data_IF_323203071926
#
_entry.id   IF_323203071926
#
_cell.length_a   1.000
_cell.length_b   1.000
_cell.length_c   1.000
_cell.angle_alpha   90.00
_cell.angle_beta   90.00
_cell.angle_gamma   90.00
#
_symmetry.space_group_name_H-M   'P 1'
#
loop_
_entity.id
_entity.type
_entity.pdbx_description
1 polymer ?
#
# COMPACT_ATOMS: atom_id res chain seq x y z
N UNK A 1 18.28 12.25 37.25
CA UNK A 1 17.45 13.76 37.75
C UNK A 1 17.69 13.82 35.73
N UNK A 2 16.11 13.94 35.15
CA UNK A 2 15.71 14.01 34.07
C UNK A 2 16.41 15.52 33.64
N UNK A 3 16.72 15.71 32.26
CA UNK A 3 15.91 16.67 31.58
C UNK A 3 16.88 16.41 30.31
N UNK A 4 16.13 15.73 29.23
CA UNK A 4 14.86 16.29 28.41
C UNK A 4 15.10 17.20 27.40
N UNK A 5 15.38 16.27 25.56
CA UNK A 5 15.68 16.93 24.72
C UNK A 5 14.70 16.44 24.02
N UNK A 6 13.36 17.65 23.57
CA UNK A 6 12.12 17.10 22.74
C UNK A 6 13.11 16.92 21.78
N UNK A 7 11.80 16.22 21.00
CA UNK A 7 12.02 15.89 19.83
C UNK A 7 10.29 16.31 19.41
N UNK A 8 10.38 17.12 18.68
CA UNK A 8 8.67 17.37 17.98
C UNK A 8 9.02 18.09 16.54
N UNK A 9 8.12 18.39 15.74
CA UNK A 9 8.09 17.58 14.56
C UNK A 9 8.99 17.50 13.76
N UNK A 10 9.31 16.46 12.98
CA UNK A 10 9.41 16.43 11.43
C UNK A 10 10.83 15.21 11.41
N UNK A 11 10.55 14.02 11.47
CA UNK A 11 11.38 12.84 11.63
C UNK A 11 11.93 12.78 10.19
N UNK A 12 12.78 13.19 9.25
CA UNK A 12 12.80 12.85 7.91
C UNK A 12 13.62 12.04 8.08
N UNK A 13 13.15 10.47 8.38
CA UNK A 13 14.13 9.77 8.01
C UNK A 13 14.78 9.70 6.43
N UNK A 14 16.14 10.21 6.71
CA UNK A 14 16.98 10.39 5.29
C UNK A 14 17.62 8.79 5.18
N UNK A 15 17.31 8.12 4.09
CA UNK A 15 17.63 7.23 3.19
C UNK A 15 17.80 7.31 2.34
N UNK A 16 19.31 7.38 1.56
CA UNK A 16 19.42 7.58 0.16
C UNK A 16 19.37 8.83 -0.79
N UNK A 17 19.46 10.01 0.48
CA UNK A 17 18.73 11.29 -0.70
C UNK A 17 17.39 11.48 -0.86
N UNK A 18 16.58 10.55 -0.65
CA UNK A 18 15.55 10.49 -0.57
C UNK A 18 14.17 11.28 0.53
N UNK A 19 14.12 12.31 0.35
CA UNK A 19 12.68 11.93 1.48
C UNK A 19 11.27 11.83 0.69
N UNK A 20 10.98 11.11 1.93
CA UNK A 20 9.57 10.89 1.21
C UNK A 20 8.95 11.25 2.45
N UNK A 21 7.59 12.31 2.36
CA UNK A 21 6.70 12.60 3.32
C UNK A 21 6.18 11.49 4.40
N UNK A 22 6.97 11.25 5.71
CA UNK A 22 6.68 11.12 6.95
C UNK A 22 5.53 10.94 7.66
N UNK A 23 4.22 10.39 7.27
CA UNK A 23 2.95 10.48 8.22
C UNK A 23 3.13 9.91 9.45
N UNK A 24 2.34 10.50 10.47
CA UNK A 24 2.40 10.28 11.95
C UNK A 24 1.48 9.37 12.31
N UNK A 25 1.86 8.41 13.57
CA UNK A 25 0.38 7.59 13.93
C UNK A 25 -0.50 8.48 14.26
N UNK A 26 -0.90 10.22 14.50
CA UNK A 26 -1.62 10.98 15.12
C UNK A 26 -2.37 11.39 13.70
N UNK A 27 -1.60 11.62 12.91
CA UNK A 27 -2.11 12.48 11.38
C UNK A 27 -2.84 11.11 11.04
N UNK A 28 -2.95 9.47 11.02
CA UNK A 28 -3.46 8.78 10.41
C UNK A 28 -4.47 8.25 11.26
N UNK A 29 -4.27 8.45 12.89
CA UNK A 29 -5.73 8.53 13.91
C UNK A 29 -6.51 9.27 13.45
N UNK A 30 -6.07 10.39 13.24
CA UNK A 30 -7.00 11.57 13.19
C UNK A 30 -7.80 11.75 11.74
N UNK A 31 -7.44 10.98 10.73
CA UNK A 31 -7.79 11.08 9.09
C UNK A 31 -8.46 9.82 9.63
N UNK A 32 -8.23 8.77 10.09
CA UNK A 32 -9.03 7.33 10.25
C UNK A 32 -10.45 7.49 11.13
N UNK A 33 -10.85 8.60 11.72
CA UNK A 33 -11.58 8.92 12.79
C UNK A 33 -11.46 7.72 13.94
N UNK A 34 -10.35 7.15 13.99
CA UNK A 34 -9.45 6.13 15.13
C UNK A 34 -10.10 4.79 14.66
N UNK A 35 -9.27 4.51 13.57
CA UNK A 35 -9.75 3.43 12.85
C UNK A 35 -11.54 3.23 12.54
N UNK A 36 -12.52 3.89 12.73
CA UNK A 36 -13.88 3.53 12.48
C UNK A 36 -13.90 2.57 11.54
N UNK A 37 -14.99 1.66 12.18
CA UNK A 37 -15.61 0.95 11.04
C UNK A 37 -16.44 1.47 10.01
N UNK A 38 -16.74 2.45 9.87
CA UNK A 38 -17.34 3.67 9.08
C UNK A 38 -16.30 3.57 7.70
N UNK A 39 -15.12 3.52 7.77
CA UNK A 39 -13.82 3.53 6.73
C UNK A 39 -13.46 2.38 6.61
N UNK A 40 -14.06 1.08 7.04
CA UNK A 40 -13.17 -0.11 7.01
C UNK A 40 -13.90 -0.30 5.51
N UNK A 41 -12.34 -1.10 4.86
CA UNK A 41 -12.53 -2.16 3.49
C UNK A 41 -12.76 -3.28 3.44
N UNK A 42 -11.76 -3.97 4.58
CA UNK A 42 -11.98 -5.26 5.29
C UNK A 42 -10.50 -5.23 5.43
N UNK A 43 -10.16 -7.34 5.12
CA UNK A 43 -9.07 -7.60 5.96
C UNK A 43 -8.63 -8.10 4.82
N UNK A 44 -7.22 -7.50 4.06
CA UNK A 44 -6.04 -7.81 3.65
C UNK A 44 -5.16 -9.03 4.22
N UNK A 45 -4.41 -9.87 3.19
CA UNK A 45 -3.17 -10.16 3.70
C UNK A 45 -2.88 -10.42 4.94
N UNK A 46 -2.21 -8.75 4.78
CA UNK A 46 -1.51 -8.37 5.94
C UNK A 46 -1.50 -7.79 7.49
N UNK A 47 -3.17 -7.24 7.39
CA UNK A 47 -3.64 -6.19 8.20
C UNK A 47 -5.41 -5.63 8.08
N UNK A 48 -5.34 -4.88 8.42
CA UNK A 48 -7.06 -4.15 8.10
C UNK A 48 -6.63 -2.98 6.81
N UNK A 49 -7.54 -2.63 6.56
CA UNK A 49 -7.45 -1.81 5.63
C UNK A 49 -8.97 -0.69 5.64
N UNK A 50 -8.13 0.20 5.26
CA UNK A 50 -9.50 1.55 5.85
C UNK A 50 -8.79 2.52 4.65
N UNK A 51 -9.84 2.88 4.08
CA UNK A 51 -10.19 4.29 2.86
C UNK A 51 -10.35 5.61 3.85
N UNK A 52 -9.31 6.55 3.48
CA UNK A 52 -9.23 7.66 4.36
C UNK A 52 -9.16 9.06 3.17
N UNK A 53 -9.62 9.99 3.30
CA UNK A 53 -9.18 11.54 3.09
C UNK A 53 -8.56 11.91 3.95
N UNK A 54 -6.67 12.12 3.05
CA UNK A 54 -5.73 13.38 3.65
C UNK A 54 -6.28 15.00 3.74
N UNK A 55 -5.60 15.01 4.27
CA UNK A 55 -5.89 17.14 4.78
C UNK A 55 -5.41 17.69 3.41
N UNK A 56 -4.64 17.30 2.26
CA UNK A 56 -4.74 17.74 0.92
C UNK A 56 -5.57 17.07 -0.22
N UNK A 57 -7.21 16.58 0.58
CA UNK A 57 -7.77 15.99 -0.47
C UNK A 57 -7.34 14.57 -0.65
N UNK A 58 -6.22 14.54 -0.86
CA UNK A 58 -6.32 12.82 -1.20
C UNK A 58 -7.02 11.60 -0.73
N UNK A 59 -7.63 10.80 -1.89
CA UNK A 59 -7.76 9.69 -1.24
C UNK A 59 -7.07 8.44 -1.01
N UNK A 60 -6.81 7.67 0.14
CA UNK A 60 -5.75 6.93 0.21
C UNK A 60 -6.78 5.92 0.88
N UNK A 61 -6.09 4.56 0.30
CA UNK A 61 -6.33 2.93 1.31
C UNK A 61 -4.89 2.97 2.78
N UNK A 62 -5.42 2.66 3.94
CA UNK A 62 -4.44 2.59 4.88
C UNK A 62 -3.81 1.19 5.04
N UNK A 63 -3.21 0.43 4.89
CA UNK A 63 -2.85 -0.65 5.17
C UNK A 63 -2.64 -0.70 6.62
N UNK A 64 -3.81 -1.09 7.90
CA UNK A 64 -2.78 -1.07 9.58
C UNK A 64 -2.03 -2.51 9.46
N UNK A 65 -0.93 -3.05 9.96
CA UNK A 65 -0.54 -4.03 9.68
C UNK A 65 0.03 -5.05 10.77
N UNK A 66 -0.91 -5.97 10.87
CA UNK A 66 -0.58 -7.09 12.38
C UNK A 66 0.61 -7.14 12.68
N UNK A 67 1.05 -6.42 13.72
CA UNK A 67 2.55 -7.00 14.64
C UNK A 67 2.38 -7.79 15.53
N UNK A 68 1.57 -8.74 15.51
CA UNK A 68 1.74 -9.86 16.40
C UNK A 68 3.42 -10.67 15.82
N UNK A 69 3.93 -10.65 14.60
CA UNK A 69 5.21 -11.13 14.28
C UNK A 69 6.41 -10.53 14.75
N UNK A 70 6.53 -11.19 16.16
CA UNK A 70 7.65 -10.58 16.89
C UNK A 70 9.15 -10.47 16.59
N UNK A 71 9.37 -10.38 15.07
CA UNK A 71 10.84 -10.75 14.64
C UNK A 71 10.70 -9.77 13.81
N UNK A 72 9.90 -8.55 13.12
CA UNK A 72 10.19 -7.77 11.64
C UNK A 72 10.36 -6.66 12.22
N UNK A 73 10.41 -5.82 13.30
CA UNK A 73 11.10 -4.51 14.06
C UNK A 73 11.52 -3.48 13.12
N UNK A 74 12.91 -3.86 12.85
CA UNK A 74 13.95 -2.93 11.79
C UNK A 74 13.90 -3.58 10.31
N UNK A 75 13.86 -4.95 9.55
CA UNK A 75 13.52 -4.64 8.46
C UNK A 75 12.64 -4.14 7.43
N UNK A 76 11.14 -4.14 8.27
CA UNK A 76 9.88 -3.30 7.89
C UNK A 76 10.28 -2.22 7.38
N UNK A 77 10.72 -1.05 8.42
CA UNK A 77 10.85 0.00 7.87
C UNK A 77 11.50 0.52 6.91
N UNK A 78 13.38 -0.59 6.43
CA UNK A 78 13.56 -1.09 5.05
C UNK A 78 12.91 -0.79 3.96
N UNK A 79 12.23 -1.69 4.10
CA UNK A 79 11.00 -2.41 3.01
C UNK A 79 10.56 -1.63 2.48
N UNK A 80 9.53 -0.73 3.57
CA UNK A 80 8.73 0.20 3.37
C UNK A 80 9.31 1.16 2.73
N UNK A 81 10.31 1.77 2.78
CA UNK A 81 10.86 2.53 2.24
C UNK A 81 11.23 2.37 0.23
N UNK A 82 11.71 0.67 0.33
CA UNK A 82 11.96 0.30 -0.48
C UNK A 82 10.64 0.62 -1.98
N UNK A 83 9.54 0.01 -1.05
CA UNK A 83 8.44 -0.40 -1.76
C UNK A 83 7.98 1.46 -2.32
N UNK A 84 7.93 1.95 -1.15
CA UNK A 84 7.66 3.50 -1.25
C UNK A 84 8.78 4.11 -3.18
N UNK A 85 9.62 3.57 -3.30
CA UNK A 85 11.10 3.61 -4.67
C UNK A 85 9.98 2.91 -5.84
N UNK A 86 8.97 1.91 -5.79
CA UNK A 86 8.85 1.00 -6.52
C UNK A 86 7.28 2.27 -7.32
N UNK A 87 7.51 2.55 -8.43
CA UNK A 87 7.03 3.33 -9.04
C UNK A 87 6.81 2.91 -10.65
N UNK A 88 5.76 2.15 -11.15
CA UNK A 88 5.03 1.66 -12.36
C UNK A 88 3.55 1.93 -12.80
N UNK A 89 3.03 1.90 -13.47
CA UNK A 89 1.64 2.34 -14.10
C UNK A 89 0.47 1.56 -14.28
N UNK A 90 0.99 0.15 -13.82
CA UNK A 90 0.62 -0.70 -12.94
C UNK A 90 0.69 -1.74 -12.02
N UNK A 91 1.17 -0.67 -11.13
CA UNK A 91 1.89 -1.01 -9.73
C UNK A 91 0.74 -0.29 -8.89
N UNK A 92 0.28 -0.86 -7.72
CA UNK A 92 -0.54 0.35 -6.62
C UNK A 92 1.06 0.91 -6.42
N UNK A 93 0.53 2.01 -6.30
CA UNK A 93 1.62 3.19 -5.56
C UNK A 93 1.58 3.25 -4.09
N UNK A 94 2.89 2.82 -3.52
CA UNK A 94 2.99 3.43 -1.90
C UNK A 94 3.42 4.51 -1.86
N UNK A 95 2.68 4.85 -1.43
CA UNK A 95 2.66 6.69 -0.84
C UNK A 95 3.99 6.87 -0.17
N UNK A 96 3.46 6.19 1.18
CA UNK A 96 4.16 6.58 2.80
C UNK A 96 3.98 5.14 3.15
N UNK A 97 4.62 5.14 4.65
CA UNK A 97 4.58 4.39 5.58
C UNK A 97 4.46 5.12 7.10
N UNK A 98 3.32 4.59 8.01
CA UNK A 98 3.71 5.22 9.44
C UNK A 98 4.09 4.12 10.20
N UNK A 99 5.14 4.31 10.88
CA UNK A 99 6.25 3.33 11.83
C UNK A 99 6.01 4.09 12.94
N UNK A 100 6.02 3.02 13.99
CA UNK A 100 6.04 3.82 15.65
C UNK A 100 6.38 2.11 16.01
N UNK A 101 6.60 2.35 17.55
CA UNK A 101 6.78 0.87 18.44
C UNK A 101 6.52 0.09 18.40
N UNK A 102 4.86 0.41 18.16
CA UNK A 102 3.51 -0.81 18.95
C UNK A 102 2.50 -0.64 17.49
N UNK A 103 2.91 -0.01 16.50
CA UNK A 103 1.71 0.47 15.10
C UNK A 103 3.03 0.68 14.17
N UNK A 104 2.22 0.03 13.25
CA UNK A 104 2.70 0.33 11.81
C UNK A 104 1.81 0.31 10.58
N UNK A 105 1.54 0.98 9.52
CA UNK A 105 0.79 1.48 8.22
C UNK A 105 1.13 1.50 7.27
N UNK A 106 0.74 1.04 6.02
CA UNK A 106 1.21 1.47 4.66
C UNK A 106 -0.01 2.35 4.44
N UNK A 107 0.18 3.09 3.27
CA UNK A 107 -0.22 4.51 2.93
C UNK A 107 -0.58 3.88 1.35
N UNK A 108 -1.26 3.48 0.78
CA UNK A 108 -1.74 3.10 -1.18
C UNK A 108 -2.53 4.32 -1.47
N UNK A 109 -2.26 4.38 -3.06
CA UNK A 109 -2.99 4.61 -3.83
C UNK A 109 -4.59 4.01 -3.48
N UNK A 110 -6.06 4.68 -3.35
CA UNK A 110 -6.37 4.47 -3.46
C UNK A 110 -7.12 4.01 -4.65
N UNK A 111 -7.88 2.88 -4.43
CA UNK A 111 -8.39 2.01 -6.16
C UNK A 111 -10.47 1.57 -5.97
N UNK A 112 -11.18 2.61 -6.85
CA UNK A 112 -12.21 2.73 -6.14
C UNK A 112 -13.03 1.83 -6.89
N UNK A 113 -12.77 1.02 -7.91
CA UNK A 113 -13.04 -0.71 -8.29
C UNK A 113 -13.26 -1.50 -7.32
N UNK A 114 -12.09 -1.46 -6.80
CA UNK A 114 -11.40 -2.76 -6.01
C UNK A 114 -10.84 -3.43 -6.79
N UNK A 115 -11.29 -4.99 -5.93
CA UNK A 115 -10.20 -5.82 -6.52
C UNK A 115 -10.92 -6.60 -7.87
N UNK A 116 -10.22 -7.08 -8.88
CA UNK A 116 -10.78 -8.02 -10.00
C UNK A 116 -11.69 -8.66 -9.68
N UNK A 117 -11.60 -9.78 -8.64
CA UNK A 117 -12.26 -10.80 -8.23
C UNK A 117 -13.25 -10.18 -8.02
N UNK A 118 -13.92 -9.11 -7.29
CA UNK A 118 -15.31 -8.60 -7.33
C UNK A 118 -16.08 -7.96 -8.52
N UNK A 119 -15.21 -7.92 -9.41
CA UNK A 119 -15.65 -7.02 -10.60
C UNK A 119 -15.72 -8.34 -11.88
N UNK A 120 -14.97 -9.42 -11.40
CA UNK A 120 -15.39 -10.54 -12.36
C UNK A 120 -16.52 -11.55 -11.91
N UNK A 121 -17.06 -11.70 -10.91
CA UNK A 121 -18.17 -12.08 -10.37
C UNK A 121 -19.16 -10.72 -9.49
N UNK A 122 -19.14 -9.86 -9.66
CA UNK A 122 -20.19 -9.26 -9.49
C UNK A 122 -21.74 -8.96 -10.47
N UNK A 123 -22.66 -8.83 -10.19
CA UNK A 123 -24.02 -8.35 -11.39
C UNK A 123 -23.42 -6.96 -10.98
N UNK A 124 -23.07 -6.31 -12.26
CA UNK A 124 -23.47 -4.87 -12.61
C UNK A 124 -21.66 -4.40 -12.95
N UNK A 125 -20.98 -5.05 -12.55
CA UNK A 125 -19.74 -4.65 -13.03
C UNK A 125 -18.56 -5.29 -14.18
N UNK A 126 -19.66 -5.45 -15.24
CA UNK A 126 -19.16 -6.08 -16.55
C UNK A 126 -17.54 -6.06 -16.92
N UNK A 127 -17.08 -6.35 -17.13
CA UNK A 127 -15.63 -6.51 -17.84
C UNK A 127 -16.49 -6.95 -19.24
N UNK A 128 -15.75 -5.69 -20.25
CA UNK A 128 -16.24 -6.67 -21.40
C UNK A 128 -15.21 -6.85 -22.03
N UNK A 129 -14.82 -7.42 -23.03
CA UNK A 129 -13.73 -8.42 -23.56
C UNK A 129 -12.37 -7.94 -23.86
N UNK A 130 -12.52 -6.34 -24.46
CA UNK A 130 -11.17 -5.47 -24.52
C UNK A 130 -10.90 -5.11 -23.17
N UNK A 131 -11.42 -4.91 -22.50
CA UNK A 131 -11.63 -4.55 -20.58
C UNK A 131 -10.22 -5.83 -20.47
N UNK A 132 -10.62 -6.71 -20.58
CA UNK A 132 -10.18 -8.14 -20.36
C UNK A 132 -8.91 -8.29 -20.67
N UNK A 133 -8.59 -8.29 -22.10
CA UNK A 133 -7.41 -8.15 -22.89
C UNK A 133 -6.70 -6.91 -21.83
N UNK A 134 -7.09 -6.07 -21.95
CA UNK A 134 -6.18 -4.58 -21.44
C UNK A 134 -5.62 -4.91 -20.21
N UNK A 135 -6.46 -5.66 -19.16
CA UNK A 135 -6.33 -6.09 -17.73
C UNK A 135 -4.72 -7.46 -18.40
N UNK A 136 -5.44 -8.42 -18.85
CA UNK A 136 -4.23 -9.50 -19.23
C UNK A 136 -2.98 -8.89 -20.12
N UNK A 137 -2.51 -7.45 -20.22
CA UNK A 137 -1.48 -6.62 -21.05
C UNK A 137 -1.00 -5.82 -19.66
N UNK A 138 -1.44 -5.36 -18.92
CA UNK A 138 -0.99 -4.77 -17.32
C UNK A 138 -0.45 -5.01 -16.51
N UNK A 139 -0.94 -6.76 -16.26
CA UNK A 139 -0.63 -7.43 -14.93
C UNK A 139 0.69 -7.77 -15.52
N UNK A 140 0.73 -8.04 -16.52
CA UNK A 140 2.40 -8.87 -16.89
C UNK A 140 3.41 -7.64 -16.71
N UNK A 141 2.74 -6.32 -17.20
CA UNK A 141 3.53 -5.30 -17.37
C UNK A 141 4.02 -4.99 -15.92
N UNK A 142 3.37 -4.63 -15.18
CA UNK A 142 3.70 -4.68 -13.75
C UNK A 142 5.24 -5.72 -13.74
N UNK A 143 4.71 -7.12 -13.40
CA UNK A 143 5.54 -8.66 -13.45
C UNK A 143 6.61 -8.04 -14.05
N UNK A 144 6.71 -7.67 -14.93
CA UNK A 144 8.42 -7.53 -15.71
C UNK A 144 9.17 -6.70 -15.30
N UNK A 145 8.06 -5.52 -15.07
CA UNK A 145 8.99 -4.50 -14.37
C UNK A 145 9.94 -4.40 -12.32
N UNK A 146 9.00 -5.92 -11.98
CA UNK A 146 9.32 -6.12 -11.10
C UNK A 146 10.34 -7.12 -11.10
N UNK A 147 11.03 -7.54 -12.10
CA UNK A 147 11.48 -8.89 -12.63
C UNK A 147 12.69 -8.71 -12.80
N UNK A 148 12.44 -7.61 -13.77
CA UNK A 148 13.72 -7.23 -14.53
C UNK A 148 14.13 -5.45 -14.30
N UNK A 149 13.42 -4.67 -13.66
CA UNK A 149 13.76 -3.45 -13.57
C UNK A 149 14.33 -2.98 -12.83
N UNK A 150 14.57 -3.72 -12.04
CA UNK A 150 16.18 -3.37 -10.48
C UNK A 150 17.15 -4.66 -11.28
N UNK A 151 18.16 -4.22 -10.22
CA UNK A 151 19.46 -4.76 -10.06
C UNK A 151 18.99 -6.46 -9.09
N UNK A 152 18.20 -6.23 -8.30
CA UNK A 152 17.77 -7.81 -7.92
C UNK A 152 16.10 -7.79 -8.65
N UNK A 153 16.02 -9.31 -8.44
CA UNK A 153 14.58 -9.42 -8.96
C UNK A 153 13.92 -8.99 -8.00
N UNK A 154 12.65 -8.55 -8.09
CA UNK A 154 11.34 -8.97 -7.27
C UNK A 154 10.35 -10.05 -7.28
N UNK A 155 10.44 -11.07 -6.93
CA UNK A 155 9.71 -12.17 -6.70
C UNK A 155 8.12 -11.94 -6.40
N UNK A 156 6.57 -11.66 -7.18
CA UNK A 156 5.83 -11.66 -6.92
C UNK A 156 4.81 -13.27 -6.87
N UNK A 157 5.32 -13.39 -5.34
CA UNK A 157 4.60 -14.66 -4.90
C UNK A 157 2.84 -14.92 -4.08
N UNK A 158 2.49 -13.60 -4.69
CA UNK A 158 1.25 -13.96 -4.37
C UNK A 158 0.39 -13.43 -5.86
N UNK A 159 0.28 -13.65 -6.67
CA UNK A 159 -0.59 -13.30 -8.08
C UNK A 159 -2.08 -14.12 -7.79
N UNK A 160 -3.17 -13.60 -7.22
CA UNK A 160 -4.50 -13.91 -7.23
C UNK A 160 -5.01 -12.08 -7.57
N UNK A 161 -6.68 -12.91 -8.49
CA UNK A 161 -7.32 -11.69 -8.89
C UNK A 161 -7.97 -10.20 -8.05
N UNK A 162 -8.08 -11.34 -6.38
CA UNK A 162 -7.78 -10.12 -5.20
C UNK A 162 -6.92 -8.97 -5.22
N UNK A 163 -5.77 -9.29 -6.06
CA UNK A 163 -4.43 -8.52 -5.28
C UNK A 163 -4.13 -7.83 -7.04
N UNK A 164 -5.33 -7.96 -7.95
CA UNK A 164 -5.06 -6.74 -9.13
C UNK A 164 -6.39 -5.85 -8.86
N UNK A 165 -5.73 -4.26 -8.52
CA UNK A 165 -6.92 -3.88 -8.52
C UNK A 165 -7.14 -2.86 -9.13
N UNK A 166 -8.20 -2.71 -9.63
CA UNK A 166 -8.78 -1.64 -11.03
C UNK A 166 -8.82 -0.50 -10.06
N UNK A 167 -8.52 0.80 -11.12
CA UNK A 167 -8.77 1.92 -11.02
C UNK A 167 -10.56 2.50 -11.64
N UNK A 168 -10.50 3.91 -11.70
CA UNK A 168 -12.29 4.29 -12.26
C UNK A 168 -12.30 4.24 -13.63
N UNK A 169 -11.17 3.75 -14.81
CA UNK A 169 -10.92 3.22 -16.35
C UNK A 169 -11.00 2.12 -16.01
N UNK A 170 -10.53 1.03 -15.22
CA UNK A 170 -10.70 -0.39 -15.54
C UNK A 170 -8.93 -0.61 -15.93
N UNK A 171 -8.17 -0.11 -15.30
CA UNK A 171 -6.74 0.46 -15.52
C UNK A 171 -6.38 -0.87 -14.78
N UNK A 172 -5.64 -2.13 -14.74
CA UNK A 172 -5.44 -2.58 -13.93
C UNK A 172 -3.97 -2.57 -13.24
N UNK A 173 -4.04 -2.75 -11.71
CA UNK A 173 -2.59 -2.27 -10.93
C UNK A 173 -2.21 -3.87 -9.96
N UNK A 174 -1.47 -4.02 -9.97
CA UNK A 174 -1.32 -5.33 -8.95
C UNK A 174 -0.67 -4.57 -7.79
N UNK A 175 -1.39 -5.39 -6.73
CA UNK A 175 -1.18 -4.73 -5.34
C UNK A 175 -0.29 -5.48 -4.71
N UNK A 176 -0.15 -5.11 -3.27
CA UNK A 176 0.49 -6.53 -1.97
C UNK A 176 1.78 -6.74 -2.11
N UNK A 177 2.42 -6.20 -3.30
CA UNK A 177 3.97 -6.78 -3.66
C UNK A 177 4.94 -5.75 -2.53
N UNK A 178 6.16 -6.90 -2.21
CA UNK A 178 6.81 -6.50 -0.97
C UNK A 178 6.13 -6.72 0.05
N UNK A 179 4.76 -6.67 0.16
CA UNK A 179 4.86 -7.07 1.83
C UNK A 179 4.64 -8.70 2.45
N UNK A 180 4.93 -9.73 1.67
CA UNK A 180 5.82 -10.87 1.82
C UNK A 180 7.12 -10.99 2.19
N UNK A 181 7.85 -9.98 1.86
CA UNK A 181 9.05 -10.17 2.38
C UNK A 181 9.17 -9.36 3.90
N UNK A 182 8.03 -8.89 3.96
CA UNK A 182 7.96 -8.30 5.71
C UNK A 182 7.63 -8.98 6.48
N UNK A 183 6.88 -10.24 6.25
CA UNK A 183 6.93 -11.40 7.47
C UNK A 183 8.05 -12.32 7.26
#
# INVERSE_FOLDING_TARGET
RNKGLLKHPDDIETFRGITLPVISHRELLLATSNFSNANFLGNGSFGSMYKEILADGMTVAVNVLNLLFEGASKSLDIECTVMCQIRHRNLVKVITSCSSRDFKAIVLQYMPLGGLEVCLHSVGHHLNLFQRLDIMIDVPCALEYLHHGFSETIVYCDLKPSNVLLDENKTAYVSDFGIEKIL
#
